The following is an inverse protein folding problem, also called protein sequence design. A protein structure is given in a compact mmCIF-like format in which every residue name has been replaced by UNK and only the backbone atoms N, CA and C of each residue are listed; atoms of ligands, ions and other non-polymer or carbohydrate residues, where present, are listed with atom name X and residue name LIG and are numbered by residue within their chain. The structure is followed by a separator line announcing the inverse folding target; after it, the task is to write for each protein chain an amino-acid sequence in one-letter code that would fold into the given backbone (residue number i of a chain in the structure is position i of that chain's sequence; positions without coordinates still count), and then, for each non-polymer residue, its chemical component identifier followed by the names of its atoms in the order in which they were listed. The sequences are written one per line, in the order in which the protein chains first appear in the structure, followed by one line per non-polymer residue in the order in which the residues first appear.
data_IF_873322808345
#
_entry.id   IF_873322808345
#
_cell.length_a   1.000
_cell.length_b   1.000
_cell.length_c   1.000
_cell.angle_alpha   90.00
_cell.angle_beta   90.00
_cell.angle_gamma   90.00
#
_symmetry.space_group_name_H-M   'P 1'
#
loop_
_entity.id
_entity.type
_entity.pdbx_description
1 polymer ?
#
# COMPACT_ATOMS: atom_id res chain seq x y z
N UNK A 1 10.41 -32.02 -10.78
CA UNK A 1 11.18 -30.87 -11.19
C UNK A 1 11.19 -29.70 -12.43
N UNK A 2 10.68 -29.02 -12.29
CA UNK A 2 11.16 -28.00 -14.18
C UNK A 2 11.97 -26.67 -13.91
N UNK A 3 12.60 -26.77 -14.36
CA UNK A 3 13.73 -25.71 -14.50
C UNK A 3 12.96 -24.99 -15.31
N UNK A 4 12.93 -23.43 -14.46
CA UNK A 4 12.79 -22.04 -15.31
C UNK A 4 14.23 -21.17 -15.48
N UNK A 5 14.61 -20.62 -16.64
CA UNK A 5 15.60 -19.94 -17.20
C UNK A 5 14.80 -18.44 -17.15
N UNK A 6 15.67 -17.12 -16.66
CA UNK A 6 14.97 -16.17 -16.93
C UNK A 6 16.21 -15.32 -16.77
N UNK A 7 16.38 -13.89 -17.62
CA UNK A 7 17.32 -13.21 -17.52
C UNK A 7 17.34 -11.90 -16.63
N UNK A 8 18.79 -11.60 -15.86
CA UNK A 8 18.30 -10.67 -14.61
C UNK A 8 19.68 -10.18 -14.69
N UNK A 9 19.72 -9.04 -14.41
CA UNK A 9 21.20 -7.95 -14.22
C UNK A 9 22.10 -8.46 -13.06
N UNK A 10 23.14 -8.59 -12.85
CA UNK A 10 23.97 -9.69 -12.02
C UNK A 10 24.32 -9.03 -11.07
N UNK A 11 24.11 -7.67 -10.83
CA UNK A 11 24.15 -6.94 -9.79
C UNK A 11 22.88 -7.20 -9.21
N UNK A 12 21.85 -6.79 -9.46
CA UNK A 12 20.66 -7.13 -8.92
C UNK A 12 20.21 -8.51 -8.33
N UNK A 13 20.95 -9.66 -9.09
CA UNK A 13 20.91 -11.13 -9.09
C UNK A 13 21.53 -11.37 -7.15
N UNK A 14 22.62 -10.52 -7.06
CA UNK A 14 23.50 -10.52 -6.23
C UNK A 14 22.74 -9.62 -5.07
N UNK A 15 22.32 -8.40 -5.04
CA UNK A 15 21.94 -7.58 -4.19
C UNK A 15 20.71 -8.83 -3.64
N UNK A 16 19.70 -9.22 -4.60
CA UNK A 16 18.32 -9.59 -3.49
C UNK A 16 18.74 -11.00 -3.29
N UNK A 17 20.00 -11.85 -3.80
CA UNK A 17 20.09 -13.28 -2.93
C UNK A 17 20.71 -12.86 -1.69
N UNK A 18 21.28 -11.81 -1.20
CA UNK A 18 22.40 -11.46 -0.34
C UNK A 18 20.89 -10.89 0.45
N UNK A 19 20.15 -10.02 0.15
CA UNK A 19 18.54 -10.03 0.57
C UNK A 19 18.05 -11.24 1.50
N UNK A 20 17.35 -12.17 0.40
CA UNK A 20 17.20 -13.07 1.16
C UNK A 20 17.88 -14.29 1.59
N UNK A 21 19.07 -14.46 1.56
CA UNK A 21 19.78 -14.75 2.29
C UNK A 21 19.74 -14.42 4.17
N UNK A 22 19.52 -13.09 3.88
CA UNK A 22 19.72 -11.99 5.10
C UNK A 22 18.47 -12.99 6.45
N UNK A 23 16.98 -12.96 5.52
CA UNK A 23 15.80 -13.52 5.62
C UNK A 23 15.73 -14.54 5.77
N UNK A 24 17.00 -15.58 5.80
CA UNK A 24 16.90 -16.89 5.98
C UNK A 24 16.30 -17.95 4.87
N UNK A 25 16.21 -17.21 3.58
CA UNK A 25 15.94 -17.95 2.54
C UNK A 25 16.10 -17.88 0.87
N UNK A 26 16.32 -18.79 0.28
CA UNK A 26 17.25 -18.89 -1.06
C UNK A 26 16.36 -18.12 -1.94
N UNK A 27 17.10 -17.86 -2.90
CA UNK A 27 16.44 -16.67 -4.18
C UNK A 27 15.38 -17.53 -4.66
N UNK A 28 15.52 -18.84 -4.76
CA UNK A 28 14.59 -19.55 -5.69
C UNK A 28 13.49 -19.67 -4.50
N UNK A 29 13.24 -19.98 -3.53
CA UNK A 29 12.68 -20.28 -2.27
C UNK A 29 11.61 -18.79 -2.88
N UNK A 30 12.17 -17.73 -2.33
CA UNK A 30 11.57 -16.45 -2.92
C UNK A 30 11.09 -16.37 -3.76
N UNK A 31 11.35 -16.48 -5.40
CA UNK A 31 10.78 -16.63 -6.60
C UNK A 31 9.43 -17.39 -6.42
N UNK A 32 9.30 -18.58 -5.79
CA UNK A 32 8.20 -20.17 -5.50
C UNK A 32 7.57 -18.97 -4.97
N UNK A 33 7.71 -18.41 -3.97
CA UNK A 33 6.66 -17.85 -2.75
C UNK A 33 5.71 -16.57 -3.78
N UNK A 34 7.04 -15.94 -4.53
CA UNK A 34 6.20 -14.66 -5.13
C UNK A 34 5.37 -15.49 -6.27
N UNK A 35 5.22 -16.64 -6.96
CA UNK A 35 5.01 -17.18 -7.82
C UNK A 35 3.11 -17.55 -7.29
N UNK A 36 3.42 -18.50 -6.11
CA UNK A 36 2.31 -18.79 -4.93
C UNK A 36 1.20 -17.34 -4.80
N UNK A 37 2.00 -16.54 -4.68
CA UNK A 37 1.12 -15.54 -4.04
C UNK A 37 0.42 -14.89 -5.10
N UNK A 38 0.95 -14.96 -6.29
CA UNK A 38 0.63 -14.15 -7.71
C UNK A 38 -0.89 -15.16 -7.90
N UNK A 39 -0.76 -16.83 -7.80
CA UNK A 39 -1.73 -17.68 -8.06
C UNK A 39 -2.76 -17.39 -7.04
N UNK A 40 -2.23 -17.34 -6.07
CA UNK A 40 -3.67 -17.12 -5.01
C UNK A 40 -4.07 -16.20 -4.73
N UNK A 41 -3.72 -14.96 -5.26
CA UNK A 41 -4.41 -13.63 -5.05
C UNK A 41 -5.20 -13.50 -6.66
N UNK A 42 -4.54 -14.02 -7.32
CA UNK A 42 -5.09 -13.76 -8.84
C UNK A 42 -4.50 -12.49 -9.42
N UNK A 43 -3.66 -11.71 -8.65
CA UNK A 43 -2.94 -10.58 -8.92
C UNK A 43 -1.52 -10.90 -8.65
N UNK A 44 -0.77 -9.13 -8.66
CA UNK A 44 0.64 -9.10 -8.68
C UNK A 44 0.74 -9.13 -7.04
N UNK A 45 1.84 -10.02 -6.47
CA UNK A 45 2.12 -10.01 -5.11
C UNK A 45 2.19 -8.34 -4.56
N UNK A 46 2.75 -7.24 -5.09
CA UNK A 46 2.94 -5.92 -4.69
C UNK A 46 2.31 -5.16 -5.89
N UNK A 47 1.78 -4.11 -5.77
CA UNK A 47 1.44 -2.78 -6.31
C UNK A 47 2.55 -2.16 -6.97
N UNK A 48 3.01 -2.35 -8.75
CA UNK A 48 3.55 -1.66 -9.09
C UNK A 48 3.59 -0.05 -8.99
N UNK A 49 4.57 0.67 -8.64
CA UNK A 49 4.62 2.12 -8.63
C UNK A 49 5.94 2.94 -9.41
N UNK A 50 5.29 4.01 -9.99
CA UNK A 50 6.82 4.71 -10.48
C UNK A 50 7.05 5.43 -9.48
N UNK A 51 6.45 6.10 -8.44
CA UNK A 51 6.63 6.94 -7.42
C UNK A 51 7.54 6.16 -6.68
N UNK A 52 8.65 7.17 -5.85
CA UNK A 52 9.80 6.45 -4.93
C UNK A 52 8.81 6.11 -3.97
N UNK A 53 9.75 4.72 -3.43
CA UNK A 53 9.17 3.58 -3.08
C UNK A 53 8.75 4.40 -1.65
N UNK A 54 7.20 4.24 -1.65
CA UNK A 54 6.85 5.77 -0.05
C UNK A 54 7.94 6.83 -0.02
N UNK A 55 7.78 7.74 0.01
CA UNK A 55 8.13 9.13 0.40
C UNK A 55 7.74 8.92 2.13
N UNK A 56 8.62 8.79 2.91
CA UNK A 56 8.22 8.59 4.18
C UNK A 56 7.49 9.44 4.83
N UNK A 57 6.08 8.84 5.45
CA UNK A 57 5.30 9.42 6.19
C UNK A 57 5.34 11.08 6.32
N UNK A 58 4.60 12.21 5.54
CA UNK A 58 5.30 13.65 5.77
C UNK A 58 5.63 13.66 7.09
N UNK A 59 6.25 14.74 7.49
CA UNK A 59 6.20 14.92 9.07
C UNK A 59 5.28 15.49 9.51
N UNK A 60 4.72 14.98 11.08
CA UNK A 60 3.84 15.42 11.42
C UNK A 60 3.43 17.03 11.65
N UNK A 61 2.21 17.39 11.15
CA UNK A 61 2.06 18.71 10.90
C UNK A 61 1.74 19.00 9.48
N UNK A 62 2.39 18.22 8.67
CA UNK A 62 2.17 18.57 7.13
C UNK A 62 0.67 18.81 6.50
N UNK A 63 0.32 19.76 6.07
CA UNK A 63 -1.42 19.59 5.42
C UNK A 63 -1.10 19.87 4.21
N UNK A 64 -2.39 18.72 3.79
CA UNK A 64 -2.46 18.44 2.25
C UNK A 64 -3.18 19.59 1.57
N UNK A 65 -3.10 19.88 0.08
CA UNK A 65 -3.74 20.88 -0.60
C UNK A 65 -5.25 20.81 -0.60
N UNK A 66 -5.91 20.01 0.14
CA UNK A 66 -7.12 19.40 0.37
C UNK A 66 -7.57 19.70 1.94
N UNK A 67 -6.48 20.38 2.68
CA UNK A 67 -6.90 20.87 4.14
C UNK A 67 -6.79 19.38 5.29
N UNK A 68 -6.32 18.19 4.61
CA UNK A 68 -6.36 17.07 5.14
C UNK A 68 -4.54 17.75 5.84
N UNK A 69 -4.29 16.69 7.32
CA UNK A 69 -3.71 17.57 8.33
C UNK A 69 -2.88 15.67 8.77
N UNK A 70 -1.62 15.50 8.25
CA UNK A 70 -0.97 14.61 9.18
C UNK A 70 -0.64 14.85 10.45
N UNK A 71 -0.84 14.00 11.36
CA UNK A 71 -0.73 13.89 12.86
C UNK A 71 0.33 13.67 13.34
N UNK A 72 1.07 12.05 12.74
CA UNK A 72 1.82 11.43 12.77
C UNK A 72 1.48 10.37 13.20
N UNK A 73 1.89 9.27 14.44
CA UNK A 73 1.11 8.12 14.17
C UNK A 73 0.88 7.60 15.76
N UNK A 74 -0.52 6.75 15.82
CA UNK A 74 -0.49 7.00 17.34
C UNK A 74 0.33 5.94 17.84
N UNK A 75 0.19 5.40 19.40
CA UNK A 75 0.74 4.30 20.11
C UNK A 75 1.09 3.13 19.10
N UNK A 76 -0.15 2.88 18.60
CA UNK A 76 -0.42 1.83 17.70
C UNK A 76 0.73 1.46 16.34
N UNK A 77 1.03 2.57 16.24
CA UNK A 77 1.42 2.54 14.92
C UNK A 77 0.72 3.05 13.56
N UNK A 78 -0.08 3.49 13.53
CA UNK A 78 -0.91 3.99 12.42
C UNK A 78 -1.19 5.16 12.48
N UNK A 79 -0.70 5.38 11.21
CA UNK A 79 -1.15 7.20 10.93
C UNK A 79 -2.41 7.73 11.07
N UNK A 80 -2.29 8.59 11.72
CA UNK A 80 -3.69 9.84 12.16
C UNK A 80 -3.10 10.81 11.41
N UNK A 81 -4.44 11.14 11.29
CA UNK A 81 -4.95 12.46 10.03
C UNK A 81 -6.14 13.37 10.67
N UNK A 82 -5.89 14.41 10.25
CA UNK A 82 -7.18 15.34 10.61
C UNK A 82 -7.77 15.64 9.52
N UNK A 83 -9.29 15.10 9.68
CA UNK A 83 -9.91 15.54 8.14
C UNK A 83 -10.35 16.79 8.03
N UNK A 84 -10.83 18.08 7.41
CA UNK A 84 -11.31 19.37 7.69
C UNK A 84 -12.58 19.26 7.48
N UNK A 85 -13.67 19.81 8.16
CA UNK A 85 -15.55 19.71 8.05
C UNK A 85 -16.05 19.38 6.56
N UNK A 86 -15.15 20.61 6.31
CA UNK A 86 -15.47 20.26 4.75
C UNK A 86 -15.61 19.25 3.83
N UNK A 87 -14.75 18.04 4.13
CA UNK A 87 -14.56 16.89 3.85
C UNK A 87 -15.42 15.59 4.68
N UNK A 88 -15.74 16.34 5.51
CA UNK A 88 -16.83 15.38 6.23
C UNK A 88 -18.12 15.42 5.87
N UNK A 89 -18.29 14.56 4.90
CA UNK A 89 -19.52 14.80 4.32
C UNK A 89 -20.70 13.82 5.27
N UNK A 90 -21.43 14.86 6.30
CA UNK A 90 -21.80 14.18 7.05
C UNK A 90 -23.17 13.68 6.09
N UNK A 91 -23.16 12.38 6.15
CA UNK A 91 -24.32 11.66 5.45
C UNK A 91 -25.50 12.27 6.10
N UNK A 92 -26.50 12.98 4.98
CA UNK A 92 -27.79 13.40 5.52
C UNK A 92 -28.61 11.92 5.86
N UNK A 93 -29.38 12.35 7.33
CA UNK A 93 -29.85 11.40 7.40
C UNK A 93 -31.60 11.78 7.21
N UNK A 94 -32.41 10.67 6.36
CA UNK A 94 -33.62 10.81 6.69
C UNK A 94 -34.61 11.15 7.83
N UNK A 95 -35.49 11.03 7.91
CA UNK A 95 -36.54 10.90 9.30
C UNK A 95 -36.19 9.69 10.23
N UNK A 96 -35.54 8.77 9.78
CA UNK A 96 -35.89 7.22 9.53
C UNK A 96 -34.75 6.71 10.32
N UNK A 97 -33.80 7.80 10.43
CA UNK A 97 -32.17 7.71 10.93
C UNK A 97 -31.33 7.03 9.75
N UNK A 98 -31.75 6.59 8.58
CA UNK A 98 -30.74 5.72 8.03
C UNK A 98 -30.28 6.70 7.18
N UNK A 99 -28.61 6.42 7.05
CA UNK A 99 -27.80 7.35 5.95
C UNK A 99 -28.27 7.58 5.03
N UNK A 100 -28.75 8.31 4.30
CA UNK A 100 -29.01 8.64 2.89
C UNK A 100 -27.47 9.10 1.99
N UNK A 101 -27.15 8.32 0.98
CA UNK A 101 -25.94 8.48 0.66
C UNK A 101 -26.29 9.91 -0.19
N UNK A 102 -24.72 10.88 -0.20
CA UNK A 102 -25.11 11.84 -1.16
C UNK A 102 -25.21 11.71 -2.58
N UNK A 103 -26.25 12.53 -3.51
CA UNK A 103 -26.51 11.86 -4.81
C UNK A 103 -25.51 12.30 -5.28
N UNK A 104 -24.08 12.46 -5.80
CA UNK A 104 -23.31 13.10 -6.22
C UNK A 104 -22.46 12.01 -6.62
N UNK A 105 -22.57 10.87 -6.52
CA UNK A 105 -22.00 9.42 -7.12
C UNK A 105 -23.00 9.03 -8.23
N UNK A 106 -23.52 9.84 -9.49
CA UNK A 106 -24.20 9.39 -10.70
C UNK A 106 -23.49 10.47 -11.55
N UNK A 107 -22.08 10.07 -12.28
CA UNK A 107 -21.40 10.01 -13.23
C UNK A 107 -20.32 9.20 -13.21
#
# INVERSE_FOLDING_TARGET
MVTSTYRVDADLKKQAAELYESMGMSLNTAINVFLRQSVKEHRMPFQPSAAPAMESLPDAGVVSPNGVAYKGLDDRGYPVVAIPEQLVTTPKRDDDGTPVLPQLWKD
#
